data_IF_611803454493
#
_entry.id   IF_611803454493
#
_cell.length_a   1.000
_cell.length_b   1.000
_cell.length_c   1.000
_cell.angle_alpha   90.00
_cell.angle_beta   90.00
_cell.angle_gamma   90.00
#
_symmetry.space_group_name_H-M   'P 1'
#
loop_
_entity.id
_entity.type
_entity.pdbx_description
1 polymer ?
#
# COMPACT_ATOMS: atom_id res chain seq x y z
N UNK A 1 -4.20 -7.30 7.97
CA UNK A 1 -4.67 -7.93 6.62
C UNK A 1 -4.00 -9.54 7.33
N UNK A 2 -4.81 -10.82 7.07
CA UNK A 2 -4.42 -12.35 7.44
C UNK A 2 -3.23 -12.31 7.78
N UNK A 3 -2.39 -12.46 6.80
CA UNK A 3 -0.48 -12.86 6.72
C UNK A 3 -0.10 -11.68 7.43
N UNK A 4 0.08 -10.37 7.58
CA UNK A 4 0.70 -9.57 8.90
C UNK A 4 -0.03 -10.33 10.49
N UNK A 5 -1.03 -10.79 10.72
CA UNK A 5 -1.20 -11.60 12.18
C UNK A 5 -0.75 -12.27 11.95
N UNK A 6 -0.80 -13.44 11.10
CA UNK A 6 0.20 -15.01 11.26
C UNK A 6 2.08 -14.48 11.45
N UNK A 7 2.69 -13.40 11.03
CA UNK A 7 3.90 -12.91 11.53
C UNK A 7 4.05 -12.20 12.64
N UNK A 8 2.82 -11.72 13.33
CA UNK A 8 2.79 -10.70 14.76
C UNK A 8 2.71 -9.25 14.43
N UNK A 9 2.87 -9.48 13.40
CA UNK A 9 2.48 -7.80 13.03
C UNK A 9 1.20 -6.98 12.52
N UNK A 10 0.59 -5.84 13.45
CA UNK A 10 -0.24 -5.45 14.08
C UNK A 10 -0.34 -3.79 13.27
N UNK A 11 0.04 -3.78 11.98
CA UNK A 11 -0.20 -2.35 11.58
C UNK A 11 -1.72 -1.50 11.81
N UNK A 12 -1.65 -0.43 11.72
CA UNK A 12 -3.00 0.28 11.93
C UNK A 12 -3.58 0.33 9.71
N UNK A 13 -4.67 -0.04 9.42
CA UNK A 13 -4.95 -0.36 8.09
C UNK A 13 -5.84 0.25 8.17
N UNK A 14 -5.80 1.12 6.59
CA UNK A 14 -6.80 2.24 6.29
C UNK A 14 -7.35 2.01 4.89
N UNK A 15 -7.80 2.68 4.12
CA UNK A 15 -8.49 2.83 2.81
C UNK A 15 -8.61 4.46 3.06
N UNK A 16 -8.29 5.18 1.53
CA UNK A 16 -8.14 5.97 1.26
C UNK A 16 -9.39 6.93 0.35
N UNK A 17 -10.42 7.54 0.65
CA UNK A 17 -10.89 8.57 -0.41
C UNK A 17 -10.90 9.51 -0.25
N UNK A 18 -11.47 10.32 -1.38
CA UNK A 18 -11.74 11.96 -1.73
C UNK A 18 -13.43 11.64 -1.93
N UNK A 19 -13.54 13.21 -1.95
CA UNK A 19 -15.17 13.57 -2.35
C UNK A 19 -14.99 13.84 -4.24
N UNK A 20 -13.60 14.32 -4.48
CA UNK A 20 -13.63 13.85 -6.11
C UNK A 20 -12.94 12.59 -6.40
N UNK A 21 -13.40 11.71 -6.05
CA UNK A 21 -13.58 9.97 -6.13
C UNK A 21 -11.73 9.68 -6.48
N UNK A 22 -11.09 10.02 -6.05
CA UNK A 22 -9.52 9.38 -5.72
C UNK A 22 -9.52 8.47 -4.69
N UNK A 23 -8.83 7.50 -4.68
CA UNK A 23 -8.80 6.57 -4.28
C UNK A 23 -7.32 5.78 -3.97
N UNK A 24 -7.35 5.39 -3.24
CA UNK A 24 -6.08 4.33 -2.51
C UNK A 24 -6.70 3.44 -2.02
N UNK A 25 -6.51 1.73 -2.63
CA UNK A 25 -6.51 0.54 -2.32
C UNK A 25 -6.48 0.26 -0.58
N UNK A 26 -5.26 0.74 -0.54
CA UNK A 26 -4.97 -0.11 0.90
C UNK A 26 -3.79 1.11 1.70
N UNK A 27 -3.86 1.23 3.21
CA UNK A 27 -2.77 1.66 3.58
C UNK A 27 -2.46 1.61 4.90
N UNK A 28 -1.29 0.68 5.21
CA UNK A 28 -0.67 0.73 6.63
C UNK A 28 0.04 1.25 7.12
N UNK A 29 -0.30 1.62 8.34
CA UNK A 29 0.83 2.79 9.13
C UNK A 29 1.06 1.80 10.98
N UNK A 30 2.55 1.76 10.12
CA UNK A 30 3.31 1.50 11.65
C UNK A 30 4.94 2.44 11.67
N UNK A 31 5.19 2.48 12.65
CA UNK A 31 6.79 3.35 13.04
C UNK A 31 6.80 4.55 12.11
N UNK A 32 5.49 5.07 12.41
CA UNK A 32 5.77 6.64 11.59
C UNK A 32 5.62 6.64 10.09
N UNK A 33 5.50 5.24 9.54
CA UNK A 33 5.58 4.97 8.02
C UNK A 33 4.05 4.51 7.73
N UNK A 34 3.74 5.62 6.28
CA UNK A 34 2.20 5.39 5.90
C UNK A 34 2.53 5.26 4.39
N UNK A 35 3.29 3.68 4.74
CA UNK A 35 2.96 2.93 2.94
C UNK A 35 1.30 2.70 2.64
N UNK A 36 1.28 3.26 0.81
CA UNK A 36 0.08 3.26 0.22
C UNK A 36 0.42 1.85 -1.20
N UNK A 37 -0.81 1.23 -1.17
CA UNK A 37 -0.83 0.19 -1.86
C UNK A 37 -1.70 0.14 -2.77
N UNK A 38 -1.92 -0.12 -4.34
CA UNK A 38 -2.62 -0.22 -5.08
C UNK A 38 -2.54 -1.73 -6.02
N UNK A 39 -4.33 -2.50 -5.98
CA UNK A 39 -4.11 -3.76 -6.63
C UNK A 39 -4.57 -3.66 -7.64
N UNK A 40 -3.77 -3.96 -9.02
CA UNK A 40 -4.11 -4.56 -10.20
C UNK A 40 -4.01 -6.08 -10.64
N UNK A 41 -4.58 -6.53 -11.27
CA UNK A 41 -4.76 -7.96 -11.83
C UNK A 41 -3.67 -7.97 -13.02
N UNK A 42 -4.18 -7.01 -14.02
CA UNK A 42 -3.06 -7.15 -14.93
C UNK A 42 -1.80 -6.03 -14.85
N UNK A 43 -0.32 -7.06 -15.10
CA UNK A 43 0.93 -6.23 -14.25
C UNK A 43 1.04 -4.92 -15.71
N UNK A 44 0.45 -5.16 -16.87
CA UNK A 44 0.57 -3.93 -17.38
C UNK A 44 -0.40 -2.80 -17.34
N UNK A 45 -0.95 -2.60 -16.12
CA UNK A 45 -2.70 -1.88 -15.98
C UNK A 45 -1.51 -0.34 -15.23
N UNK A 46 -2.07 0.61 -15.85
CA UNK A 46 -1.23 1.82 -15.55
C UNK A 46 -2.09 2.21 -14.04
N UNK A 47 -1.30 2.62 -13.40
CA UNK A 47 -1.72 2.73 -11.54
C UNK A 47 -1.29 4.45 -11.81
N UNK A 48 -2.00 5.18 -11.42
CA UNK A 48 -1.56 6.83 -11.14
C UNK A 48 -1.76 6.60 -9.51
N UNK A 49 -0.35 7.46 -9.35
CA UNK A 49 -0.31 7.84 -8.21
C UNK A 49 -1.42 8.78 -7.19
N UNK A 50 -2.31 9.35 -6.85
CA UNK A 50 -2.78 9.96 -6.09
C UNK A 50 -2.46 11.46 -5.72
N UNK A 51 -1.40 12.71 -6.41
CA UNK A 51 -0.69 13.34 -6.06
C UNK A 51 -1.32 13.92 -4.91
N UNK A 52 -2.84 14.41 -4.74
CA UNK A 52 -3.10 15.05 -3.60
C UNK A 52 -2.93 13.95 -2.15
N UNK A 53 -3.00 12.72 -2.35
CA UNK A 53 -2.12 12.17 -0.96
C UNK A 53 -1.21 12.79 -0.66
N UNK A 54 0.07 12.07 -1.54
CA UNK A 54 1.43 12.63 -1.36
C UNK A 54 2.23 13.83 -1.31
N UNK A 55 0.81 15.05 -1.61
CA UNK A 55 1.19 16.19 -0.92
C UNK A 55 0.66 16.51 0.31
N UNK A 56 0.34 15.63 0.98
CA UNK A 56 -0.47 15.64 2.19
C UNK A 56 0.39 14.80 3.09
N UNK A 57 1.00 13.81 2.64
CA UNK A 57 1.94 12.69 3.13
C UNK A 57 3.38 12.43 2.61
N UNK A 58 4.09 13.40 2.06
CA UNK A 58 5.42 13.72 1.80
C UNK A 58 6.31 11.99 1.97
N UNK A 59 6.40 11.58 2.85
CA UNK A 59 6.79 10.52 3.71
C UNK A 59 6.40 9.55 2.68
N UNK A 60 5.44 9.32 2.37
CA UNK A 60 4.45 8.20 2.13
C UNK A 60 4.93 7.35 0.77
N UNK A 61 5.15 6.01 0.59
CA UNK A 61 5.67 5.02 -0.54
C UNK A 61 4.26 4.96 -1.26
N UNK A 62 4.62 4.58 -2.41
CA UNK A 62 3.53 3.74 -3.33
C UNK A 62 4.06 2.89 -4.03
N UNK A 63 2.66 1.53 -3.73
CA UNK A 63 3.83 0.59 -4.55
C UNK A 63 1.90 -0.18 -5.42
N UNK A 64 2.35 -0.76 -6.55
CA UNK A 64 1.57 -1.58 -7.04
C UNK A 64 1.49 -3.06 -6.93
N UNK A 65 0.97 -3.50 -6.73
CA UNK A 65 0.95 -4.69 -6.73
C UNK A 65 0.11 -5.79 -7.67
N UNK A 66 0.81 -6.49 -7.88
CA UNK A 66 0.24 -7.39 -9.11
C UNK A 66 0.30 -9.08 -9.23
N UNK A 67 -0.51 -9.39 -9.62
CA UNK A 67 -0.29 -11.11 -9.97
C UNK A 67 1.17 -11.47 -9.94
N UNK A 68 1.56 -10.97 -10.23
CA UNK A 68 3.39 -11.31 -10.20
C UNK A 68 4.25 -10.84 -9.17
N UNK A 69 3.81 -9.35 -8.43
CA UNK A 69 4.56 -9.08 -7.22
C UNK A 69 3.75 -9.72 -5.76
N UNK A 70 2.49 -10.10 -5.60
CA UNK A 70 2.03 -10.00 -4.72
C UNK A 70 1.87 -11.15 -3.59
N UNK A 71 3.05 -11.99 -4.01
CA UNK A 71 3.66 -13.02 -3.01
C UNK A 71 4.92 -12.08 -2.16
N UNK A 72 5.45 -11.19 -3.14
CA UNK A 72 6.45 -10.39 -2.44
C UNK A 72 5.94 -9.72 -1.31
N UNK A 73 4.63 -9.18 -1.34
CA UNK A 73 4.01 -8.17 -0.84
C UNK A 73 3.67 -8.74 0.64
N UNK A 74 3.06 -10.00 0.15
CA UNK A 74 2.51 -11.07 1.40
C UNK A 74 4.23 -11.37 2.17
N UNK A 75 5.03 -11.38 2.16
CA UNK A 75 6.34 -12.20 2.49
C UNK A 75 7.22 -10.80 2.81
N UNK A 76 7.17 -9.25 2.48
CA UNK A 76 7.72 -8.69 3.12
C UNK A 76 9.02 -8.55 2.14
N UNK A 77 8.83 -8.92 1.31
CA UNK A 77 10.58 -9.04 0.38
C UNK A 77 11.10 -7.63 -0.38
N UNK A 78 10.13 -6.66 -0.19
CA UNK A 78 9.98 -5.06 -0.42
C UNK A 78 10.48 -4.01 0.62
N UNK A 79 9.93 -4.49 2.01
CA UNK A 79 10.37 -3.37 2.87
C UNK A 79 11.28 -4.15 3.75
N UNK A 80 12.84 -2.97 3.86
CA UNK A 80 13.35 -3.57 4.74
C UNK A 80 12.93 -3.55 6.26
N UNK A 81 12.64 -4.82 6.69
CA UNK A 81 12.32 -5.14 8.23
C UNK A 81 13.49 -4.31 9.03
N UNK A 82 13.31 -3.84 9.96
CA UNK A 82 13.77 -3.10 10.81
C UNK A 82 14.26 -4.76 11.87
#
# INVERSE_FOLDING_TARGET
MKALHNQRQFPNSFFWRTYDRKEIDYLEEAGGRLPAFEFKWNPNAKARKPAAFFETYPNSSFEVITQESYRGFLMGDGLQTF
#
